data_IF_335460624523
#
_entry.id   IF_335460624523
#
_cell.length_a   1.000
_cell.length_b   1.000
_cell.length_c   1.000
_cell.angle_alpha   90.00
_cell.angle_beta   90.00
_cell.angle_gamma   90.00
#
_symmetry.space_group_name_H-M   'P 1'
#
loop_
_entity.id
_entity.type
_entity.pdbx_description
1 polymer ?
#
# COMPACT_ATOMS: atom_id res chain seq x y z
N UNK A 1 67.97 -143.35 -40.05
CA UNK A 1 66.26 -143.78 -39.91
C UNK A 1 65.40 -144.46 -40.51
N UNK A 2 64.57 -144.70 -39.97
CA UNK A 2 63.60 -145.64 -40.49
C UNK A 2 62.53 -144.65 -41.18
N UNK A 3 62.33 -145.05 -42.50
CA UNK A 3 60.81 -144.44 -42.83
C UNK A 3 59.32 -144.36 -42.38
N UNK A 4 59.04 -144.99 -41.05
CA UNK A 4 58.47 -144.88 -39.86
C UNK A 4 58.87 -143.45 -39.34
N UNK A 5 60.01 -143.30 -38.57
CA UNK A 5 60.77 -142.32 -37.95
C UNK A 5 60.39 -140.66 -38.86
N UNK A 6 60.59 -140.94 -40.18
CA UNK A 6 60.34 -139.75 -40.96
C UNK A 6 58.91 -139.48 -41.19
N UNK A 7 58.37 -140.49 -41.54
CA UNK A 7 56.70 -140.21 -41.20
C UNK A 7 56.21 -139.27 -39.86
N UNK A 8 56.59 -140.04 -38.63
CA UNK A 8 56.19 -139.18 -37.62
C UNK A 8 56.33 -137.85 -37.02
N UNK A 9 57.69 -137.51 -38.01
CA UNK A 9 58.24 -136.00 -37.99
C UNK A 9 57.86 -135.22 -38.89
N UNK A 10 57.19 -135.64 -40.27
CA UNK A 10 56.54 -135.23 -41.08
C UNK A 10 55.26 -134.61 -40.40
N UNK A 11 54.70 -135.64 -39.64
CA UNK A 11 53.45 -135.28 -38.98
C UNK A 11 53.45 -134.87 -38.23
N UNK A 12 54.11 -134.55 -37.46
CA UNK A 12 54.80 -133.45 -36.27
C UNK A 12 54.78 -132.27 -36.33
N UNK A 13 55.31 -132.15 -37.95
CA UNK A 13 55.70 -130.91 -38.52
C UNK A 13 54.54 -130.37 -38.72
N UNK A 14 53.93 -131.01 -40.03
CA UNK A 14 52.09 -130.57 -40.05
C UNK A 14 51.04 -130.21 -39.01
N UNK A 15 51.47 -130.92 -38.14
CA UNK A 15 50.63 -130.39 -36.72
C UNK A 15 50.84 -128.90 -36.19
N UNK A 16 52.15 -129.25 -36.31
CA UNK A 16 52.93 -127.78 -35.71
C UNK A 16 52.45 -126.33 -36.55
N UNK A 17 52.56 -126.88 -38.00
CA UNK A 17 52.46 -125.86 -38.71
C UNK A 17 50.73 -125.07 -38.64
N UNK A 18 50.08 -126.32 -38.79
CA UNK A 18 48.76 -125.86 -39.05
C UNK A 18 48.02 -125.40 -37.59
N UNK A 19 48.56 -125.64 -36.58
CA UNK A 19 48.62 -124.97 -34.83
C UNK A 19 49.17 -123.50 -35.19
N UNK A 20 50.27 -123.24 -35.73
CA UNK A 20 50.92 -122.48 -35.72
C UNK A 20 50.06 -121.23 -36.83
N UNK A 21 49.43 -121.66 -37.62
CA UNK A 21 48.66 -121.18 -38.54
C UNK A 21 47.32 -120.31 -38.20
N UNK A 22 46.92 -121.40 -37.63
CA UNK A 22 45.36 -121.10 -36.54
C UNK A 22 45.82 -120.00 -35.80
N UNK A 23 47.02 -120.18 -34.72
CA UNK A 23 47.25 -119.16 -33.98
C UNK A 23 47.32 -117.54 -34.83
N UNK A 24 48.12 -117.64 -35.85
CA UNK A 24 48.20 -116.62 -36.15
C UNK A 24 47.66 -115.73 -37.24
N UNK A 25 46.21 -117.01 -37.59
CA UNK A 25 44.96 -116.36 -38.31
C UNK A 25 44.36 -115.56 -36.93
N UNK A 26 43.79 -116.01 -36.10
CA UNK A 26 43.39 -115.63 -35.32
C UNK A 26 43.37 -114.52 -34.51
N UNK A 27 45.29 -114.48 -33.99
CA UNK A 27 45.97 -113.34 -33.68
C UNK A 27 45.38 -111.51 -34.90
N UNK A 28 45.95 -112.35 -36.40
CA UNK A 28 45.60 -111.39 -37.31
C UNK A 28 43.84 -110.69 -37.28
N UNK A 29 43.13 -111.71 -37.16
CA UNK A 29 41.87 -111.57 -36.84
C UNK A 29 41.60 -110.28 -35.36
N UNK A 30 41.63 -111.05 -34.16
CA UNK A 30 42.03 -109.77 -32.94
C UNK A 30 42.65 -108.72 -33.21
N UNK A 31 43.69 -108.58 -34.05
CA UNK A 31 44.10 -107.06 -34.27
C UNK A 31 43.10 -106.38 -35.48
N UNK A 32 42.83 -106.89 -36.07
CA UNK A 32 41.88 -106.37 -37.38
C UNK A 32 40.74 -106.00 -36.19
N UNK A 33 40.14 -106.61 -35.98
CA UNK A 33 39.20 -105.71 -34.43
C UNK A 33 39.28 -104.72 -34.05
N UNK A 34 40.49 -105.10 -33.22
CA UNK A 34 40.95 -104.08 -32.21
C UNK A 34 41.43 -102.61 -32.93
N UNK A 35 41.67 -102.88 -34.44
CA UNK A 35 42.05 -101.69 -35.35
C UNK A 35 40.34 -100.76 -35.97
N UNK A 36 39.68 -101.73 -36.05
CA UNK A 36 38.24 -101.26 -36.70
C UNK A 36 37.67 -100.89 -35.39
N UNK A 37 37.99 -101.20 -34.23
CA UNK A 37 37.13 -100.37 -32.89
C UNK A 37 37.96 -99.08 -32.74
N UNK A 38 39.56 -99.12 -32.54
CA UNK A 38 39.91 -97.88 -32.21
C UNK A 38 39.51 -96.69 -33.55
N UNK A 39 39.07 -97.27 -35.06
CA UNK A 39 39.07 -96.26 -35.41
C UNK A 39 37.48 -95.48 -35.49
N UNK A 40 36.58 -96.48 -35.02
CA UNK A 40 35.48 -96.24 -34.43
C UNK A 40 35.56 -95.42 -33.90
N UNK A 41 36.17 -95.66 -32.57
CA UNK A 41 36.31 -95.05 -31.29
C UNK A 41 36.92 -93.13 -32.04
N UNK A 42 38.03 -93.15 -32.76
CA UNK A 42 38.30 -91.86 -33.30
C UNK A 42 37.69 -90.89 -34.20
N UNK A 43 36.68 -91.93 -35.03
CA UNK A 43 35.45 -91.27 -35.42
C UNK A 43 34.71 -90.31 -34.70
N UNK A 44 34.45 -90.95 -33.63
CA UNK A 44 33.35 -90.77 -33.13
C UNK A 44 33.29 -89.56 -32.05
N UNK A 45 35.08 -89.35 -31.60
CA UNK A 45 35.43 -87.96 -31.19
C UNK A 45 35.91 -86.85 -31.98
N UNK A 46 36.03 -87.17 -33.40
CA UNK A 46 36.11 -86.55 -33.92
C UNK A 46 34.56 -85.64 -34.06
N UNK A 47 33.86 -86.37 -34.82
CA UNK A 47 32.57 -86.15 -34.46
C UNK A 47 32.49 -84.76 -33.39
N UNK A 48 32.64 -85.26 -32.20
CA UNK A 48 32.24 -84.50 -30.75
C UNK A 48 33.23 -83.18 -30.78
N UNK A 49 34.14 -83.08 -31.57
CA UNK A 49 35.51 -82.04 -31.31
C UNK A 49 34.82 -81.25 -32.66
N UNK A 50 34.53 -81.26 -33.56
CA UNK A 50 33.42 -80.75 -34.66
C UNK A 50 32.18 -80.20 -34.27
N UNK A 51 31.71 -80.42 -33.20
CA UNK A 51 30.35 -80.24 -32.59
C UNK A 51 30.95 -79.26 -31.49
N UNK A 52 31.79 -79.64 -30.85
CA UNK A 52 32.09 -78.54 -29.53
C UNK A 52 32.91 -77.28 -30.30
N UNK A 53 33.56 -77.16 -31.68
CA UNK A 53 33.90 -76.59 -32.38
C UNK A 53 32.70 -75.51 -32.90
N UNK A 54 31.82 -75.62 -33.35
CA UNK A 54 30.85 -75.42 -33.50
C UNK A 54 31.00 -74.63 -32.41
N UNK A 55 30.09 -75.15 -31.43
CA UNK A 55 29.47 -74.40 -30.11
C UNK A 55 29.95 -72.95 -29.62
N UNK A 56 31.73 -73.27 -29.86
CA UNK A 56 32.52 -72.66 -29.70
C UNK A 56 32.39 -71.11 -30.72
N UNK A 57 32.22 -71.58 -31.73
CA UNK A 57 31.93 -70.44 -32.43
C UNK A 57 30.97 -69.67 -32.82
N UNK A 58 29.65 -70.25 -32.09
CA UNK A 58 28.55 -69.22 -31.75
C UNK A 58 28.77 -68.44 -30.32
N UNK A 59 29.43 -69.45 -29.80
CA UNK A 59 29.70 -69.22 -27.95
C UNK A 59 30.13 -67.32 -28.64
N UNK A 60 31.28 -67.45 -29.24
CA UNK A 60 32.11 -66.26 -29.66
C UNK A 60 31.79 -65.67 -30.13
N UNK A 61 30.59 -65.88 -31.50
CA UNK A 61 29.79 -64.84 -31.76
C UNK A 61 28.79 -64.02 -30.85
N UNK A 62 27.86 -64.78 -30.50
CA UNK A 62 27.26 -64.38 -28.81
C UNK A 62 28.21 -63.21 -28.17
N UNK A 63 28.92 -63.70 -28.14
CA UNK A 63 29.75 -62.89 -26.85
C UNK A 63 30.09 -61.43 -27.16
N UNK A 64 30.60 -61.52 -28.65
CA UNK A 64 31.38 -60.35 -29.24
C UNK A 64 30.08 -59.45 -29.98
N UNK A 65 28.82 -59.86 -29.61
CA UNK A 65 27.29 -58.99 -30.07
C UNK A 65 27.18 -58.24 -28.75
N UNK A 66 27.35 -59.10 -27.56
CA UNK A 66 26.75 -58.85 -25.98
C UNK A 66 27.89 -57.57 -25.56
N UNK A 67 28.93 -57.50 -26.52
CA UNK A 67 30.84 -56.78 -26.15
C UNK A 67 29.87 -55.63 -26.86
N UNK A 68 29.84 -55.64 -27.40
CA UNK A 68 29.13 -54.28 -28.87
C UNK A 68 27.94 -53.61 -28.56
N UNK A 69 26.69 -54.17 -27.83
CA UNK A 69 25.93 -53.82 -27.38
C UNK A 69 26.38 -53.20 -25.67
N UNK A 70 27.08 -53.79 -25.35
CA UNK A 70 27.45 -52.77 -23.91
C UNK A 70 28.57 -51.43 -24.25
N UNK A 71 29.03 -51.78 -24.89
CA UNK A 71 29.50 -50.59 -25.46
C UNK A 71 28.54 -49.34 -26.00
N UNK A 72 27.58 -50.04 -26.34
CA UNK A 72 26.62 -48.66 -27.39
C UNK A 72 25.50 -48.31 -26.02
N UNK A 73 25.85 -49.32 -25.02
CA UNK A 73 24.64 -48.44 -23.44
C UNK A 73 25.71 -47.79 -22.56
N UNK A 74 27.13 -48.02 -22.72
CA UNK A 74 27.62 -47.14 -22.19
C UNK A 74 28.42 -45.90 -22.75
N UNK A 75 27.84 -45.40 -23.88
CA UNK A 75 27.72 -44.67 -24.33
C UNK A 75 26.01 -43.87 -24.44
N UNK A 76 25.41 -44.35 -24.20
CA UNK A 76 24.10 -44.07 -23.81
C UNK A 76 24.33 -43.45 -22.81
N UNK A 77 24.74 -43.91 -21.58
CA UNK A 77 24.88 -43.69 -20.15
C UNK A 77 25.59 -42.17 -20.17
N UNK A 78 26.57 -42.19 -20.98
CA UNK A 78 27.56 -41.30 -20.69
C UNK A 78 26.89 -39.97 -21.59
N UNK A 79 25.91 -40.20 -22.38
CA UNK A 79 25.47 -38.91 -23.22
C UNK A 79 23.86 -38.41 -22.25
N UNK A 80 23.33 -39.25 -21.59
CA UNK A 80 22.66 -38.89 -20.58
C UNK A 80 23.12 -38.20 -19.21
N UNK A 81 23.76 -38.99 -18.99
CA UNK A 81 25.45 -37.47 -17.89
C UNK A 81 25.18 -37.02 -17.98
N UNK A 82 25.63 -36.59 -19.37
CA UNK A 82 25.76 -35.03 -19.57
C UNK A 82 24.83 -34.25 -19.87
N UNK A 83 23.70 -34.36 -20.54
CA UNK A 83 22.38 -34.02 -20.43
C UNK A 83 21.86 -33.85 -18.97
N UNK A 84 22.35 -34.40 -18.11
CA UNK A 84 21.49 -34.71 -16.76
C UNK A 84 22.28 -33.16 -16.08
N UNK A 85 23.86 -33.49 -16.53
CA UNK A 85 24.62 -31.88 -15.56
C UNK A 85 24.38 -30.56 -16.62
N UNK A 86 24.35 -30.69 -17.86
CA UNK A 86 23.71 -29.30 -18.42
C UNK A 86 21.93 -29.19 -17.88
N UNK A 87 21.09 -30.07 -17.90
CA UNK A 87 19.68 -29.45 -17.05
C UNK A 87 19.88 -28.98 -15.55
N UNK A 88 20.97 -29.26 -14.45
CA UNK A 88 21.28 -29.10 -13.27
C UNK A 88 21.85 -27.76 -13.80
N UNK A 89 22.72 -27.06 -14.33
CA UNK A 89 23.34 -25.92 -14.91
C UNK A 89 22.21 -25.28 -14.85
N UNK A 90 21.76 -25.60 -15.84
CA UNK A 90 20.04 -24.87 -16.09
C UNK A 90 19.04 -24.29 -15.00
N UNK A 91 19.07 -25.43 -14.20
CA UNK A 91 18.03 -24.70 -13.01
C UNK A 91 18.69 -23.99 -12.30
N UNK A 92 20.38 -24.36 -11.74
CA UNK A 92 20.69 -23.39 -10.90
C UNK A 92 20.43 -21.86 -11.65
N UNK A 93 21.06 -21.75 -12.65
CA UNK A 93 20.78 -20.56 -13.09
C UNK A 93 19.15 -19.47 -13.21
N UNK A 94 18.76 -20.37 -13.42
CA UNK A 94 16.92 -20.29 -13.20
C UNK A 94 16.31 -19.78 -12.07
N UNK A 95 17.06 -20.81 -10.89
CA UNK A 95 16.97 -20.68 -9.43
C UNK A 95 17.45 -18.96 -9.08
N UNK A 96 18.60 -18.55 -9.48
CA UNK A 96 19.05 -17.61 -9.25
C UNK A 96 18.35 -16.56 -10.11
N UNK A 97 17.96 -16.70 -10.90
CA UNK A 97 17.08 -15.30 -11.39
C UNK A 97 16.02 -15.39 -10.98
N UNK A 98 15.26 -15.79 -10.50
CA UNK A 98 14.07 -16.57 -9.97
C UNK A 98 14.66 -15.41 -8.33
N UNK A 99 15.30 -15.53 -7.83
CA UNK A 99 15.68 -15.59 -6.60
C UNK A 99 16.21 -13.60 -6.47
N UNK A 100 17.22 -13.28 -7.57
CA UNK A 100 16.83 -11.60 -8.02
C UNK A 100 15.44 -10.82 -8.25
N UNK A 101 15.20 -11.89 -9.25
CA UNK A 101 13.92 -11.14 -9.70
C UNK A 101 12.74 -10.86 -8.14
N UNK A 102 12.72 -11.66 -7.29
CA UNK A 102 12.02 -12.19 -6.13
C UNK A 102 12.38 -10.87 -5.21
N UNK A 103 13.55 -10.51 -4.97
CA UNK A 103 14.22 -9.19 -4.26
C UNK A 103 13.98 -8.12 -4.92
N UNK A 104 14.22 -7.97 -6.18
CA UNK A 104 13.75 -6.56 -7.10
C UNK A 104 12.46 -6.70 -6.88
N UNK A 105 11.71 -7.05 -6.73
CA UNK A 105 9.88 -6.91 -6.45
C UNK A 105 9.78 -6.57 -4.87
N UNK A 106 10.25 -7.03 -3.97
CA UNK A 106 10.36 -6.23 -2.42
C UNK A 106 10.38 -4.69 -2.61
N UNK A 107 11.38 -4.11 -3.19
CA UNK A 107 11.49 -2.40 -3.16
C UNK A 107 10.37 -1.70 -3.63
N UNK A 108 10.03 -2.16 -4.66
CA UNK A 108 8.42 -1.33 -5.46
C UNK A 108 7.15 -2.14 -4.44
N UNK A 109 7.05 -3.33 -3.97
CA UNK A 109 5.96 -3.29 -2.72
C UNK A 109 6.14 -2.89 -1.54
N UNK A 110 7.37 -2.59 -0.81
CA UNK A 110 7.56 -1.76 0.06
C UNK A 110 7.35 0.06 -0.49
N UNK A 111 8.19 0.34 -1.21
CA UNK A 111 7.59 1.98 -1.81
C UNK A 111 5.95 2.00 -1.77
N UNK A 112 5.12 0.82 -2.54
CA UNK A 112 3.93 0.85 -2.97
C UNK A 112 3.21 1.17 -1.10
N UNK A 113 3.76 0.17 -0.21
CA UNK A 113 3.32 0.34 1.11
C UNK A 113 3.47 1.91 1.22
N UNK A 114 4.37 2.18 1.83
CA UNK A 114 4.73 3.52 2.59
C UNK A 114 3.90 4.89 1.23
N UNK A 115 3.37 4.66 -0.26
CA UNK A 115 2.91 5.29 -1.20
C UNK A 115 1.15 5.63 -0.20
N UNK A 116 0.52 4.36 0.14
CA UNK A 116 -0.71 3.88 0.52
C UNK A 116 -0.50 4.67 1.96
N UNK A 117 0.02 4.73 2.97
CA UNK A 117 0.16 5.05 4.11
C UNK A 117 0.25 6.70 4.08
N UNK A 118 0.98 7.18 3.23
CA UNK A 118 1.52 8.63 2.87
C UNK A 118 -0.17 9.09 2.17
N UNK A 119 -1.05 8.49 1.31
CA UNK A 119 -1.91 8.57 0.92
C UNK A 119 -3.15 9.03 1.85
N UNK A 120 -3.33 7.91 2.77
CA UNK A 120 -4.15 7.57 4.00
C UNK A 120 -3.95 8.42 4.87
N UNK A 121 -2.72 9.64 4.97
CA UNK A 121 -2.35 10.40 5.73
C UNK A 121 -2.86 11.88 5.12
N UNK A 122 -2.98 11.75 3.66
CA UNK A 122 -3.16 12.84 2.88
C UNK A 122 -5.07 12.94 3.27
N UNK A 123 -5.43 12.18 2.67
CA UNK A 123 -6.93 12.00 3.26
C UNK A 123 -7.38 12.67 4.48
N UNK A 124 -7.18 11.74 5.81
CA UNK A 124 -7.52 12.25 6.94
C UNK A 124 -7.26 13.72 7.24
N UNK A 125 -6.23 14.10 6.37
CA UNK A 125 -6.05 15.66 6.57
C UNK A 125 -7.14 16.37 5.70
N UNK A 126 -7.66 16.09 4.70
CA UNK A 126 -8.49 16.57 3.88
C UNK A 126 -9.70 16.55 4.00
N UNK A 127 -9.99 15.46 5.11
CA UNK A 127 -11.60 15.05 5.44
C UNK A 127 -11.35 16.19 6.60
N UNK A 128 -10.36 16.22 7.43
CA UNK A 128 -10.40 17.30 8.66
C UNK A 128 -10.28 18.47 8.30
N UNK A 129 -9.83 19.27 7.15
CA UNK A 129 -10.10 20.57 6.84
C UNK A 129 -11.19 20.45 5.95
N UNK A 130 -11.53 19.83 5.63
CA UNK A 130 -13.37 19.74 4.64
C UNK A 130 -14.29 19.95 6.03
N UNK A 131 -14.17 19.66 7.25
CA UNK A 131 -14.61 19.45 8.58
C UNK A 131 -14.36 21.01 8.79
N UNK A 132 -13.67 21.31 8.84
CA UNK A 132 -13.15 22.70 9.43
C UNK A 132 -13.73 24.38 8.69
N UNK A 133 -13.84 23.41 7.27
CA UNK A 133 -14.13 24.55 6.66
C UNK A 133 -15.87 24.39 6.54
N UNK A 134 -16.26 23.33 6.87
CA UNK A 134 -18.12 23.74 7.18
C UNK A 134 -18.45 23.92 8.37
N UNK A 135 -17.49 23.98 9.23
CA UNK A 135 -17.67 24.41 11.09
C UNK A 135 -17.81 25.88 10.49
N UNK A 136 -16.43 26.42 10.09
CA UNK A 136 -16.24 28.45 9.25
C UNK A 136 -17.73 28.58 9.06
N UNK A 137 -18.00 28.30 8.13
CA UNK A 137 -19.41 28.22 6.68
C UNK A 137 -20.65 28.20 7.62
N UNK A 138 -20.60 27.65 8.73
CA UNK A 138 -21.55 27.45 9.26
C UNK A 138 -21.86 28.81 10.28
N UNK A 139 -20.78 28.82 10.97
CA UNK A 139 -20.23 30.30 11.68
C UNK A 139 -20.26 31.33 11.24
N UNK A 140 -20.14 31.66 9.77
CA UNK A 140 -20.29 32.70 8.91
C UNK A 140 -21.78 33.12 8.99
N UNK A 141 -22.87 32.02 8.71
CA UNK A 141 -24.27 32.04 7.89
C UNK A 141 -24.54 32.82 9.54
N UNK A 142 -24.07 31.36 11.02
CA UNK A 142 -24.66 32.69 12.18
C UNK A 142 -24.58 34.25 12.37
N UNK A 143 -23.16 34.60 12.46
CA UNK A 143 -22.75 35.71 12.53
C UNK A 143 -23.47 36.75 11.14
N UNK A 144 -23.85 36.50 10.36
CA UNK A 144 -24.63 36.67 9.48
C UNK A 144 -25.88 36.96 9.71
N UNK A 145 -26.56 36.09 10.34
CA UNK A 145 -28.04 36.27 10.77
C UNK A 145 -27.93 37.16 12.26
N UNK A 146 -27.04 37.36 12.99
CA UNK A 146 -27.09 37.93 14.24
C UNK A 146 -26.65 39.15 13.91
N UNK A 147 -26.16 39.52 13.19
CA UNK A 147 -25.94 41.28 12.35
C UNK A 147 -27.19 41.67 11.87
N UNK A 148 -27.68 40.88 11.12
CA UNK A 148 -29.05 41.16 10.59
C UNK A 148 -30.14 41.84 11.65
N UNK A 149 -30.34 40.81 12.62
CA UNK A 149 -31.06 40.65 13.90
C UNK A 149 -30.85 42.36 14.75
N UNK A 150 -29.44 42.61 14.94
CA UNK A 150 -28.87 43.44 15.57
C UNK A 150 -29.07 44.77 14.46
N UNK A 151 -29.02 44.85 13.73
CA UNK A 151 -29.44 46.07 12.45
C UNK A 151 -30.61 46.54 12.92
N UNK A 152 -31.61 45.16 12.33
CA UNK A 152 -33.17 45.56 12.79
C UNK A 152 -33.21 46.02 14.33
N UNK A 153 -32.74 45.85 15.17
CA UNK A 153 -32.74 46.32 16.53
C UNK A 153 -32.40 47.87 16.71
N UNK A 154 -31.41 48.32 16.37
CA UNK A 154 -30.92 49.20 16.32
C UNK A 154 -31.54 50.45 15.33
N UNK A 155 -32.01 49.62 13.73
CA UNK A 155 -33.35 50.61 13.62
C UNK A 155 -34.48 51.00 13.91
N UNK A 156 -34.80 50.04 14.27
CA UNK A 156 -36.19 50.19 15.58
C UNK A 156 -36.00 51.16 16.62
N UNK A 157 -34.97 51.29 17.11
CA UNK A 157 -34.34 51.80 18.04
C UNK A 157 -34.11 53.27 17.38
N UNK A 158 -33.73 53.69 16.54
CA UNK A 158 -33.37 54.90 15.85
C UNK A 158 -34.61 55.68 15.12
N UNK A 159 -35.86 54.48 14.71
CA UNK A 159 -36.95 55.26 14.30
C UNK A 159 -38.15 55.18 15.90
N UNK A 160 -38.30 55.08 16.65
CA UNK A 160 -38.15 55.22 18.18
C UNK A 160 -37.92 56.13 18.89
N UNK A 161 -36.71 57.14 18.13
CA UNK A 161 -35.77 58.19 19.10
C UNK A 161 -36.18 58.97 17.87
N UNK A 162 -36.26 58.73 16.64
CA UNK A 162 -36.73 59.81 15.40
C UNK A 162 -38.62 60.17 15.90
N UNK A 163 -38.80 59.41 16.46
CA UNK A 163 -40.61 59.86 16.78
C UNK A 163 -40.69 60.38 17.88
N UNK A 164 -39.61 60.31 18.95
CA UNK A 164 -39.63 61.45 20.18
C UNK A 164 -38.92 62.64 19.79
N UNK A 165 -37.82 62.82 18.73
CA UNK A 165 -37.60 64.14 18.46
C UNK A 165 -38.72 64.95 17.65
N UNK A 166 -39.24 64.00 16.65
CA UNK A 166 -40.72 64.48 15.66
C UNK A 166 -41.67 65.17 17.02
N UNK A 167 -41.53 64.33 18.43
CA UNK A 167 -42.90 64.42 19.75
C UNK A 167 -42.68 66.22 20.39
N UNK A 168 -41.02 65.77 20.13
CA UNK A 168 -40.41 67.21 21.50
C UNK A 168 -40.59 68.30 20.39
N UNK A 169 -40.39 68.41 19.20
CA UNK A 169 -40.36 69.51 18.08
C UNK A 169 -41.38 69.96 17.80
N UNK A 170 -42.77 69.17 17.70
CA UNK A 170 -43.95 69.25 17.84
C UNK A 170 -44.40 70.07 19.20
N UNK A 171 -44.20 69.84 20.23
CA UNK A 171 -44.39 70.07 21.37
C UNK A 171 -43.79 71.41 21.82
N UNK A 172 -42.52 71.55 21.69
CA UNK A 172 -42.24 72.98 21.67
C UNK A 172 -42.25 74.28 20.37
N UNK A 173 -42.57 73.67 19.65
CA UNK A 173 -43.01 74.58 18.06
C UNK A 173 -43.38 75.48 18.33
N UNK A 174 -44.42 76.05 19.17
CA UNK A 174 -44.64 77.70 19.46
C UNK A 174 -43.71 78.32 20.64
N UNK A 175 -43.10 77.81 21.21
CA UNK A 175 -42.23 77.87 22.25
C UNK A 175 -41.10 78.42 21.38
N UNK A 176 -40.57 77.69 20.54
CA UNK A 176 -39.25 78.16 19.53
C UNK A 176 -39.61 79.23 18.79
N UNK A 177 -40.97 79.26 18.00
CA UNK A 177 -41.57 80.14 16.78
C UNK A 177 -41.64 81.32 17.59
N UNK A 178 -42.05 81.29 19.12
CA UNK A 178 -42.02 82.70 19.62
C UNK A 178 -41.03 83.36 19.97
N UNK A 179 -40.04 82.62 20.27
CA UNK A 179 -38.42 83.03 20.08
C UNK A 179 -38.07 83.44 19.38
N UNK A 180 -38.23 82.98 18.08
CA UNK A 180 -37.47 83.20 16.77
C UNK A 180 -37.84 84.21 16.21
N UNK A 181 -39.04 84.44 16.48
CA UNK A 181 -40.05 85.65 15.53
C UNK A 181 -40.60 86.46 16.40
N UNK A 182 -40.22 86.57 17.64
CA UNK A 182 -40.92 87.78 18.12
C UNK A 182 -39.83 89.10 18.10
N UNK A 183 -40.29 89.95 17.50
CA UNK A 183 -40.40 91.21 17.45
C UNK A 183 -39.80 92.44 18.74
N UNK A 184 -40.43 91.86 19.54
CA UNK A 184 -39.85 92.67 21.20
C UNK A 184 -38.66 91.85 21.47
N UNK A 185 -37.82 92.21 22.02
CA UNK A 185 -36.76 91.62 23.17
C UNK A 185 -37.18 91.51 24.83
N UNK A 186 -37.94 90.67 24.87
CA UNK A 186 -38.75 90.52 26.08
C UNK A 186 -37.34 89.51 27.06
N UNK A 187 -36.98 90.31 27.88
CA UNK A 187 -35.99 89.92 28.74
C UNK A 187 -35.88 89.32 29.79
N UNK A 188 -36.85 88.50 29.99
CA UNK A 188 -37.62 87.56 30.71
C UNK A 188 -37.18 86.07 30.15
N UNK A 189 -37.41 86.35 28.42
CA UNK A 189 -37.07 85.28 27.59
C UNK A 189 -35.52 84.81 27.46
N UNK A 190 -34.85 86.05 27.25
CA UNK A 190 -33.23 85.89 26.88
C UNK A 190 -32.55 85.07 28.35
N UNK A 191 -33.47 85.71 29.96
CA UNK A 191 -32.59 84.75 30.91
C UNK A 191 -32.96 83.60 30.90
N UNK A 192 -34.33 82.96 30.23
CA UNK A 192 -35.17 81.65 30.15
C UNK A 192 -34.22 80.78 29.42
N UNK A 193 -33.63 81.29 28.25
CA UNK A 193 -33.07 80.76 27.13
C UNK A 193 -31.44 80.57 27.35
N UNK A 194 -31.05 81.82 28.50
CA UNK A 194 -29.51 81.41 28.48
C UNK A 194 -29.08 80.18 29.83
N UNK A 195 -30.43 80.64 30.75
CA UNK A 195 -30.31 79.00 31.99
C UNK A 195 -30.85 77.62 31.26
N UNK A 196 -31.60 77.46 29.90
CA UNK A 196 -31.99 76.76 29.36
C UNK A 196 -30.75 75.86 28.58
N UNK A 197 -29.59 76.77 27.56
CA UNK A 197 -28.82 76.25 27.24
C UNK A 197 -27.46 76.09 28.14
N UNK A 198 -27.47 76.91 29.38
CA UNK A 198 -25.93 76.41 29.86
C UNK A 198 -26.64 75.79 31.48
N UNK A 199 -27.93 74.96 31.43
CA UNK A 199 -28.18 74.32 32.63
C UNK A 199 -28.32 75.21 33.84
N UNK A 200 -27.74 76.32 34.06
CA UNK A 200 -27.74 77.23 35.39
C UNK A 200 -26.97 78.27 35.00
N UNK A 201 -27.23 79.65 35.78
CA UNK A 201 -26.15 80.63 34.85
C UNK A 201 -26.17 81.18 36.96
N UNK A 202 -25.09 82.53 36.79
CA UNK A 202 -25.09 83.43 37.98
C UNK A 202 -25.92 84.33 37.69
N UNK A 203 -26.34 85.10 39.08
CA UNK A 203 -27.43 85.96 38.58
C UNK A 203 -26.55 87.30 38.22
N UNK A 204 -25.00 87.81 38.50
CA UNK A 204 -24.14 88.53 38.11
C UNK A 204 -24.13 88.79 36.33
N UNK A 205 -23.45 87.45 35.98
CA UNK A 205 -23.53 86.85 34.67
C UNK A 205 -24.99 87.21 33.45
N UNK A 206 -26.21 87.17 34.57
CA UNK A 206 -27.66 87.43 34.31
C UNK A 206 -27.58 89.25 34.02
N UNK A 207 -26.80 89.74 35.40
CA UNK A 207 -27.17 91.07 35.06
C UNK A 207 -26.70 91.97 33.66
N UNK A 208 -25.25 91.15 33.40
CA UNK A 208 -24.70 91.65 32.19
C UNK A 208 -24.83 91.57 31.07
N UNK A 209 -25.53 90.60 30.85
CA UNK A 209 -26.19 90.37 29.38
C UNK A 209 -27.66 90.71 28.58
N UNK A 210 -28.10 91.55 29.75
CA UNK A 210 -29.28 92.27 29.72
C UNK A 210 -29.47 93.94 29.30
N UNK A 211 -30.09 94.55 28.32
CA UNK A 211 -29.80 95.54 27.51
C UNK A 211 -31.12 96.40 29.08
N UNK A 212 -30.65 95.82 30.37
CA UNK A 212 -31.37 96.82 31.02
C UNK A 212 -30.86 97.57 32.21
N UNK A 213 -30.87 98.29 33.20
CA UNK A 213 -30.17 98.94 34.47
C UNK A 213 -29.90 97.74 35.45
N UNK A 214 -29.23 97.27 36.15
CA UNK A 214 -28.74 96.12 36.79
C UNK A 214 -30.10 95.71 38.18
N UNK A 215 -30.73 96.95 38.55
CA UNK A 215 -31.52 96.46 39.73
C UNK A 215 -32.85 96.29 39.07
N UNK A 216 -33.08 96.73 37.98
CA UNK A 216 -34.24 96.28 37.13
C UNK A 216 -34.34 95.15 36.64
N UNK A 217 -33.18 94.17 36.18
CA UNK A 217 -32.56 93.05 35.87
C UNK A 217 -32.81 91.87 37.38
N UNK A 218 -32.06 92.71 38.19
CA UNK A 218 -32.55 91.69 39.49
C UNK A 218 -33.74 91.52 39.71
N UNK A 219 -34.50 92.68 39.90
CA UNK A 219 -35.84 92.64 40.48
C UNK A 219 -36.72 91.77 39.40
N UNK A 220 -36.51 91.58 38.01
CA UNK A 220 -37.46 90.81 37.00
C UNK A 220 -36.75 89.53 37.35
N UNK A 221 -35.48 89.15 37.55
CA UNK A 221 -34.91 87.84 37.65
C UNK A 221 -35.87 87.34 39.31
N UNK A 222 -35.94 88.13 40.45
CA UNK A 222 -36.94 87.90 41.54
C UNK A 222 -38.13 87.89 41.41
N UNK A 223 -38.49 88.63 40.28
CA UNK A 223 -40.26 88.46 40.02
C UNK A 223 -40.57 87.00 39.49
N UNK A 224 -38.91 87.09 38.46
CA UNK A 224 -39.40 85.05 37.95
C UNK A 224 -39.28 84.42 38.81
N UNK A 225 -38.54 83.96 40.20
CA UNK A 225 -38.33 83.41 41.02
C UNK A 225 -39.59 83.18 41.72
N UNK A 226 -40.19 84.52 42.25
CA UNK A 226 -41.37 84.25 43.15
C UNK A 226 -42.80 84.10 42.36
N UNK A 227 -42.74 84.48 41.02
CA UNK A 227 -43.65 83.53 40.15
C UNK A 227 -43.46 81.94 39.87
N UNK A 228 -42.62 81.49 40.45
CA UNK A 228 -41.94 79.66 40.35
C UNK A 228 -41.60 79.56 39.17
N UNK A 229 -41.31 80.64 38.31
CA UNK A 229 -40.50 80.11 36.64
C UNK A 229 -39.07 79.70 37.02
N UNK A 230 -38.33 80.58 37.80
CA UNK A 230 -36.94 79.95 38.06
C UNK A 230 -36.59 80.17 39.73
N UNK A 231 -35.67 79.27 39.82
CA UNK A 231 -35.25 78.47 41.58
C UNK A 231 -33.88 80.20 41.36
N UNK A 232 -34.01 80.64 42.37
CA UNK A 232 -33.06 81.48 42.90
C UNK A 232 -32.35 81.45 44.33
N UNK A 233 -31.44 80.92 44.63
CA UNK A 233 -30.66 80.35 45.66
C UNK A 233 -30.13 81.91 45.95
N UNK A 234 -30.68 82.71 47.42
CA UNK A 234 -30.30 83.74 47.61
C UNK A 234 -29.14 84.16 48.50
N UNK A 235 -28.45 82.87 48.59
CA UNK A 235 -27.21 82.46 48.87
C UNK A 235 -25.53 82.40 48.62
N UNK A 236 -26.12 82.00 47.20
CA UNK A 236 -25.30 81.70 46.25
C UNK A 236 -25.62 82.02 44.90
N UNK A 237 -26.61 83.16 44.83
CA UNK A 237 -26.76 84.03 43.54
C UNK A 237 -26.76 83.06 42.55
N UNK A 238 -26.99 81.87 42.57
CA UNK A 238 -27.19 80.98 41.21
C UNK A 238 -29.00 80.97 40.94
N UNK A 239 -28.99 80.60 39.85
CA UNK A 239 -30.45 80.57 38.89
C UNK A 239 -30.29 79.72 38.18
N UNK A 240 -31.06 78.71 38.29
CA UNK A 240 -31.52 77.33 37.70
C UNK A 240 -33.27 77.68 37.49
N UNK A 241 -33.73 76.71 35.98
CA UNK A 241 -34.96 76.10 36.12
C UNK A 241 -35.07 75.28 37.23
N UNK A 242 -36.44 75.75 37.23
CA UNK A 242 -37.32 74.55 38.45
C UNK A 242 -37.03 73.20 38.16
#
# INVERSE_FOLDING_TARGET
MGSQEILALIEQFETAYDTYWQVLQKHNEDVLSQLREAWRYMQAEQKEEEGIKEKLSTQNSELTELRTKSEELDRTMEGLKGKKDELNSKIAELTNTLETSVNDLKKPAFELTQLEEKLSAVNEKITGKEGEKTALDQKTVENENREVELNNTYQKKIDELEGKIDQLRQANFFTSFLIENSDEEIIEVDIIATIMDKGEAKLDDLKKLLDVPPIMAVRTIKQLAVKGILNLDENSGKVTLP
#
